data_IF_031972950703
#
_entry.id   IF_031972950703
#
_cell.length_a   1.000
_cell.length_b   1.000
_cell.length_c   1.000
_cell.angle_alpha   90.00
_cell.angle_beta   90.00
_cell.angle_gamma   90.00
#
_symmetry.space_group_name_H-M   'P 1'
#
loop_
_entity.id
_entity.type
_entity.pdbx_description
1 polymer ?
#
# COMPACT_ATOMS: atom_id res chain seq x y z
N UNK A 1 44.27 23.96 -10.32
CA UNK A 1 44.22 22.27 -10.04
C UNK A 1 43.26 21.50 -10.21
N UNK A 2 42.29 20.95 -11.15
CA UNK A 2 40.99 20.41 -10.85
C UNK A 2 42.00 18.65 -11.84
N UNK A 3 41.95 17.84 -11.53
CA UNK A 3 42.11 16.51 -12.44
C UNK A 3 40.89 15.53 -11.98
N UNK A 4 39.71 15.85 -11.08
CA UNK A 4 38.52 14.89 -11.05
C UNK A 4 37.59 14.47 -11.29
N UNK A 5 36.99 15.75 -12.56
CA UNK A 5 35.69 15.06 -13.17
C UNK A 5 35.84 14.10 -14.35
N UNK A 6 37.06 14.49 -15.27
CA UNK A 6 36.59 13.99 -16.14
C UNK A 6 37.31 11.68 -15.90
N UNK A 7 37.29 11.41 -14.69
CA UNK A 7 37.47 10.16 -14.28
C UNK A 7 35.84 9.15 -14.11
N UNK A 8 35.03 10.47 -14.07
CA UNK A 8 33.99 9.62 -13.74
C UNK A 8 32.80 9.32 -15.19
N UNK A 9 33.38 10.09 -15.98
CA UNK A 9 32.47 10.16 -17.45
C UNK A 9 32.83 8.88 -18.06
N UNK A 10 34.05 8.42 -17.88
CA UNK A 10 34.51 6.94 -18.75
C UNK A 10 34.02 5.84 -18.15
N UNK A 11 33.98 5.87 -16.77
CA UNK A 11 33.71 4.68 -15.56
C UNK A 11 31.98 4.85 -15.79
N UNK A 12 31.04 5.46 -16.56
CA UNK A 12 30.01 5.98 -16.63
C UNK A 12 29.58 5.04 -17.98
N UNK A 13 30.63 5.98 -19.03
CA UNK A 13 30.40 5.18 -20.51
C UNK A 13 30.14 3.93 -20.39
N UNK A 14 31.88 3.31 -19.83
CA UNK A 14 31.78 1.60 -20.19
C UNK A 14 30.98 0.99 -19.53
N UNK A 15 30.07 1.61 -18.16
CA UNK A 15 29.04 0.94 -17.51
C UNK A 15 27.70 0.67 -18.40
N UNK A 16 27.85 1.52 -19.16
CA UNK A 16 26.39 2.32 -20.00
C UNK A 16 26.53 0.79 -21.34
N UNK A 17 27.70 0.78 -21.63
CA UNK A 17 27.82 -0.21 -22.81
C UNK A 17 27.93 -1.77 -22.30
N UNK A 18 28.38 -2.00 -21.35
CA UNK A 18 28.28 -3.50 -20.84
C UNK A 18 26.60 -3.90 -20.61
N UNK A 19 25.93 -2.63 -19.93
CA UNK A 19 24.63 -3.07 -19.72
C UNK A 19 23.68 -3.19 -21.48
N UNK A 20 24.29 -2.40 -22.33
CA UNK A 20 23.52 -3.14 -23.87
C UNK A 20 23.76 -4.22 -24.28
N UNK A 21 24.98 -4.66 -24.19
CA UNK A 21 25.70 -5.72 -24.74
C UNK A 21 24.95 -7.04 -23.93
N UNK A 22 24.79 -6.87 -22.72
CA UNK A 22 23.73 -7.72 -22.09
C UNK A 22 22.48 -7.75 -22.50
N UNK A 23 22.16 -7.00 -22.65
CA UNK A 23 20.54 -6.96 -23.22
C UNK A 23 20.24 -6.93 -24.35
N UNK A 24 21.71 -7.22 -25.36
CA UNK A 24 21.53 -7.99 -26.95
C UNK A 24 21.90 -9.27 -27.00
N UNK A 25 22.25 -10.00 -25.98
CA UNK A 25 22.39 -11.12 -25.71
C UNK A 25 21.36 -12.02 -25.46
N UNK A 26 21.02 -11.39 -24.51
CA UNK A 26 19.18 -11.59 -24.18
C UNK A 26 18.40 -11.70 -25.55
N UNK A 27 18.01 -10.95 -26.64
CA UNK A 27 17.24 -10.73 -27.36
C UNK A 27 17.58 -11.96 -28.05
N UNK A 28 19.35 -12.05 -28.51
CA UNK A 28 19.94 -13.72 -29.57
C UNK A 28 19.54 -15.00 -28.40
N UNK A 29 19.39 -14.75 -27.36
CA UNK A 29 19.15 -16.36 -26.56
C UNK A 29 17.42 -16.50 -26.87
N UNK A 30 16.60 -15.44 -27.29
CA UNK A 30 15.21 -15.71 -27.36
C UNK A 30 14.84 -16.01 -28.67
N UNK A 31 15.68 -16.12 -29.74
CA UNK A 31 15.40 -16.15 -31.04
C UNK A 31 16.16 -17.78 -31.85
N UNK A 32 17.12 -18.33 -30.66
CA UNK A 32 17.25 -19.49 -31.41
C UNK A 32 16.17 -20.54 -30.54
N UNK A 33 14.88 -20.34 -30.47
CA UNK A 33 14.59 -21.56 -29.87
C UNK A 33 12.90 -21.86 -30.96
N UNK A 34 13.09 -21.43 -32.01
CA UNK A 34 11.87 -22.48 -32.79
C UNK A 34 12.29 -22.78 -34.10
N UNK A 35 12.26 -23.80 -34.39
CA UNK A 35 12.33 -24.98 -35.46
C UNK A 35 11.12 -25.69 -35.43
N UNK A 36 10.51 -24.62 -36.43
CA UNK A 36 9.05 -25.41 -36.94
C UNK A 36 9.21 -26.12 -37.85
N UNK A 37 9.05 -27.43 -38.10
CA UNK A 37 8.91 -28.36 -39.21
C UNK A 37 7.29 -28.29 -39.70
N UNK A 38 6.82 -28.48 -41.01
CA UNK A 38 5.61 -28.50 -41.31
C UNK A 38 5.19 -30.26 -41.11
N UNK A 39 3.86 -30.27 -40.51
CA UNK A 39 2.92 -31.73 -40.58
C UNK A 39 1.96 -31.47 -41.07
N UNK A 40 1.61 -32.14 -42.67
CA UNK A 40 0.05 -32.22 -43.19
C UNK A 40 -0.98 -32.88 -42.12
N UNK A 41 -1.80 -32.44 -42.53
CA UNK A 41 -3.31 -32.80 -42.05
C UNK A 41 -3.95 -33.57 -42.85
N UNK A 42 -4.40 -34.69 -42.00
CA UNK A 42 -6.38 -35.21 -43.03
C UNK A 42 -7.13 -34.97 -41.64
N UNK A 43 -8.17 -34.85 -42.48
CA UNK A 43 -9.24 -34.08 -41.72
C UNK A 43 -10.24 -35.46 -40.53
N UNK A 44 -10.99 -34.80 -39.67
CA UNK A 44 -12.09 -35.23 -38.83
C UNK A 44 -12.20 -36.21 -37.56
N UNK A 45 -12.47 -35.33 -36.54
CA UNK A 45 -13.95 -35.52 -35.91
C UNK A 45 -14.29 -34.31 -34.74
N UNK A 46 -15.48 -34.41 -34.75
CA UNK A 46 -15.92 -33.57 -33.89
C UNK A 46 -15.58 -33.65 -31.97
N UNK A 47 -15.52 -32.87 -31.20
CA UNK A 47 -15.31 -33.05 -29.58
C UNK A 47 -16.48 -32.31 -29.45
N UNK A 48 -17.22 -32.91 -28.07
CA UNK A 48 -18.30 -32.42 -27.47
C UNK A 48 -18.03 -31.40 -26.25
N UNK A 49 -18.85 -31.02 -25.85
CA UNK A 49 -18.95 -29.66 -25.15
C UNK A 49 -17.66 -29.85 -24.34
N UNK A 50 -17.04 -28.59 -24.25
CA UNK A 50 -15.85 -28.34 -23.48
C UNK A 50 -15.75 -28.79 -22.13
N UNK A 51 -15.13 -29.36 -21.36
CA UNK A 51 -15.08 -29.47 -19.30
C UNK A 51 -15.08 -28.05 -18.95
N UNK A 52 -15.40 -27.61 -18.47
CA UNK A 52 -15.76 -26.80 -17.23
C UNK A 52 -14.32 -26.77 -16.72
N UNK A 53 -13.35 -25.51 -17.26
CA UNK A 53 -11.96 -24.86 -16.65
C UNK A 53 -11.59 -25.63 -15.73
N UNK A 54 -10.76 -26.59 -15.62
CA UNK A 54 -10.14 -26.75 -13.98
C UNK A 54 -9.63 -25.55 -13.78
N UNK A 55 -9.93 -24.70 -12.48
CA UNK A 55 -8.89 -23.62 -12.31
C UNK A 55 -7.23 -24.43 -11.90
N UNK A 56 -6.47 -23.64 -12.82
CA UNK A 56 -4.98 -24.32 -12.94
C UNK A 56 -4.93 -24.24 -11.40
N UNK A 57 -4.74 -25.39 -10.75
CA UNK A 57 -3.51 -25.77 -9.87
C UNK A 57 -2.42 -24.63 -9.96
N UNK A 58 -2.43 -23.80 -9.76
CA UNK A 58 -0.38 -23.21 -9.19
C UNK A 58 -0.04 -23.80 -8.11
N UNK A 59 0.44 -24.89 -8.52
CA UNK A 59 1.47 -25.61 -7.84
C UNK A 59 2.55 -24.93 -7.68
N UNK A 60 2.83 -24.31 -5.89
CA UNK A 60 3.98 -24.15 -6.13
C UNK A 60 5.07 -25.36 -5.81
N UNK A 61 6.18 -25.21 -6.51
CA UNK A 61 7.18 -26.40 -5.83
C UNK A 61 7.45 -25.97 -4.27
N UNK A 62 7.45 -26.48 -3.29
CA UNK A 62 7.44 -26.41 -1.78
C UNK A 62 8.41 -26.97 -1.23
N UNK A 63 9.30 -27.36 -1.93
CA UNK A 63 10.57 -28.14 -1.84
C UNK A 63 11.63 -27.14 -2.72
N UNK A 64 11.37 -26.20 -3.34
CA UNK A 64 12.38 -24.84 -3.54
C UNK A 64 12.64 -24.13 -2.63
N UNK A 65 14.00 -23.16 -2.73
CA UNK A 65 14.81 -22.92 -2.12
C UNK A 65 14.36 -21.86 -1.02
N UNK A 66 14.71 -21.56 0.16
CA UNK A 66 13.89 -20.95 0.98
C UNK A 66 14.42 -19.52 1.21
N UNK A 67 13.61 -18.17 1.11
CA UNK A 67 14.00 -16.91 1.31
C UNK A 67 13.75 -16.28 2.16
N UNK A 68 15.00 -16.11 3.31
CA UNK A 68 14.05 -14.80 4.52
C UNK A 68 13.37 -13.88 4.19
N UNK A 69 12.59 -13.49 4.72
CA UNK A 69 11.23 -12.67 5.20
C UNK A 69 11.12 -11.89 6.10
N UNK A 70 11.29 -10.73 6.48
CA UNK A 70 11.18 -9.64 7.58
C UNK A 70 9.22 -10.11 7.41
N UNK A 71 8.67 -9.88 8.86
CA UNK A 71 7.59 -10.12 8.75
C UNK A 71 7.30 -8.68 9.69
N UNK A 72 6.11 -8.37 9.32
CA UNK A 72 6.03 -6.76 9.32
C UNK A 72 4.70 -7.13 9.74
N UNK A 73 3.73 -5.83 10.75
CA UNK A 73 2.21 -5.30 10.77
C UNK A 73 1.90 -4.80 9.81
N UNK A 74 0.86 -5.50 9.08
CA UNK A 74 -0.44 -4.93 8.30
C UNK A 74 -1.49 -3.80 8.90
N UNK A 75 -0.96 -2.70 8.08
CA UNK A 75 -1.88 -1.50 8.03
C UNK A 75 -3.26 -1.71 8.85
N UNK A 76 -4.02 -3.44 8.30
CA UNK A 76 -5.46 -3.57 8.91
C UNK A 76 -5.20 -4.39 9.53
N UNK A 77 -4.32 -4.76 9.88
CA UNK A 77 -3.93 -6.05 11.60
C UNK A 77 -4.83 -7.41 11.32
N UNK A 78 -5.30 -7.79 10.30
CA UNK A 78 -5.39 -8.89 10.24
C UNK A 78 -4.15 -10.16 10.03
N UNK A 79 -3.62 -9.47 8.97
CA UNK A 79 -2.42 -10.56 8.41
C UNK A 79 -1.24 -9.95 8.10
N UNK A 80 -0.12 -10.74 8.37
CA UNK A 80 1.21 -9.41 8.37
C UNK A 80 1.43 -9.48 7.03
N UNK A 81 2.47 -8.34 6.71
CA UNK A 81 3.42 -8.03 5.45
C UNK A 81 4.64 -9.05 5.56
N UNK A 82 4.78 -9.18 4.47
CA UNK A 82 6.20 -9.69 4.12
C UNK A 82 7.34 -9.30 3.45
N UNK A 83 8.62 -8.62 4.00
CA UNK A 83 9.39 -8.05 3.15
C UNK A 83 10.43 -8.78 2.82
N UNK A 84 10.88 -8.31 1.92
CA UNK A 84 12.17 -8.97 1.20
C UNK A 84 13.18 -7.79 0.95
N UNK A 85 14.17 -7.69 1.75
CA UNK A 85 15.41 -6.55 1.42
C UNK A 85 16.04 -7.73 0.31
N UNK A 86 16.13 -6.87 -0.59
CA UNK A 86 17.18 -6.99 -1.95
C UNK A 86 18.89 -7.21 -1.00
N UNK A 87 19.56 -8.15 -1.33
CA UNK A 87 20.90 -8.01 -0.74
C UNK A 87 22.21 -7.09 -1.86
N UNK A 88 22.65 -6.66 -0.72
CA UNK A 88 23.69 -5.16 -1.19
C UNK A 88 22.67 -4.10 -1.75
N UNK A 89 21.51 -3.61 -1.08
CA UNK A 89 20.93 -2.78 -1.67
C UNK A 89 19.38 -2.13 -0.95
N UNK A 90 19.61 -1.03 -1.15
CA UNK A 90 18.42 -0.40 0.29
C UNK A 90 17.04 -0.53 -0.52
N UNK A 91 17.34 -1.42 -1.73
CA UNK A 91 15.79 -1.61 -2.10
C UNK A 91 14.90 -2.67 -1.30
N UNK A 92 13.71 -2.67 -1.63
CA UNK A 92 12.66 -4.00 -0.83
C UNK A 92 11.75 -4.13 -1.89
N UNK A 93 11.65 -5.05 -1.50
CA UNK A 93 9.61 -6.04 -2.21
C UNK A 93 9.05 -6.66 -1.00
N UNK A 94 7.53 -5.26 -0.66
CA UNK A 94 6.59 -6.06 0.54
C UNK A 94 5.51 -6.63 -0.78
N UNK A 95 5.16 -7.92 0.13
CA UNK A 95 4.04 -8.73 -0.10
C UNK A 95 3.11 -8.87 0.46
N UNK A 96 1.46 -8.17 0.47
CA UNK A 96 0.29 -8.74 1.04
C UNK A 96 -0.10 -10.31 0.87
N UNK A 97 -0.71 -10.43 1.85
CA UNK A 97 -1.12 -11.90 2.30
C UNK A 97 -2.29 -11.65 1.28
N UNK A 98 -2.59 -12.84 0.44
CA UNK A 98 -4.00 -13.00 -0.39
C UNK A 98 -4.68 -14.03 -0.09
N UNK A 99 -4.26 -15.10 0.29
CA UNK A 99 -5.28 -16.35 0.66
C UNK A 99 -4.42 -17.25 1.38
N UNK A 100 -4.81 -18.42 1.93
CA UNK A 100 -4.47 -19.34 3.05
C UNK A 100 -4.54 -20.71 2.66
N UNK A 101 -3.61 -21.84 2.37
CA UNK A 101 -4.21 -23.07 2.09
C UNK A 101 -3.89 -23.81 3.29
N UNK A 102 -3.83 -25.32 3.13
CA UNK A 102 -3.67 -26.25 4.25
C UNK A 102 -2.14 -26.08 4.81
N UNK A 103 -1.14 -26.13 3.94
CA UNK A 103 -0.11 -26.50 4.33
C UNK A 103 0.76 -24.71 3.84
N UNK A 104 0.42 -23.64 3.21
CA UNK A 104 1.26 -22.57 2.95
C UNK A 104 -0.11 -21.45 2.75
N UNK A 105 0.43 -20.26 3.11
CA UNK A 105 0.13 -18.99 2.77
C UNK A 105 0.49 -18.31 1.55
N UNK A 106 -0.19 -17.67 0.48
CA UNK A 106 0.14 -16.85 -0.74
C UNK A 106 -0.08 -15.66 -0.37
N UNK A 107 1.06 -15.13 -0.77
CA UNK A 107 1.28 -13.64 -0.94
C UNK A 107 1.46 -12.68 -1.92
N UNK A 108 0.92 -11.64 -2.06
CA UNK A 108 1.24 -10.63 -3.64
C UNK A 108 1.81 -9.77 -3.46
N UNK A 109 2.96 -9.28 -4.36
CA UNK A 109 3.46 -8.58 -4.46
C UNK A 109 2.65 -6.59 -4.07
N UNK A 110 2.94 -5.86 -3.25
CA UNK A 110 2.04 -4.62 -3.52
C UNK A 110 2.29 -4.04 -4.43
N UNK A 111 3.44 -3.59 -5.07
CA UNK A 111 3.74 -2.96 -6.19
C UNK A 111 3.36 -3.23 -7.70
N UNK A 112 3.20 -4.41 -7.64
CA UNK A 112 2.65 -5.31 -9.03
C UNK A 112 1.27 -5.14 -8.68
N UNK A 113 0.64 -5.05 -7.49
CA UNK A 113 -0.96 -5.42 -7.11
C UNK A 113 -1.44 -3.94 -7.48
N UNK A 114 -0.79 -2.44 -7.26
CA UNK A 114 -0.95 -1.05 -7.75
C UNK A 114 -1.46 -0.82 -9.11
N UNK A 115 0.05 -1.85 -10.24
CA UNK A 115 -0.23 -1.82 -11.44
C UNK A 115 -0.92 -2.96 -12.40
N UNK A 116 -2.33 -3.26 -10.90
CA UNK A 116 -3.15 -4.51 -11.89
C UNK A 116 -2.84 -5.78 -12.27
N UNK A 117 -1.12 -6.05 -12.08
CA UNK A 117 -0.85 -7.05 -11.68
C UNK A 117 -0.60 -8.06 -10.83
N UNK A 118 -0.35 -9.47 -11.03
CA UNK A 118 -0.70 -10.21 -9.91
C UNK A 118 0.58 -11.25 -9.44
N UNK A 119 2.00 -10.71 -9.25
CA UNK A 119 2.74 -11.23 -8.72
C UNK A 119 2.86 -12.03 -7.48
N UNK A 120 2.85 -13.04 -7.56
CA UNK A 120 2.26 -14.01 -6.12
C UNK A 120 3.53 -14.82 -6.05
N UNK A 121 3.60 -15.00 -4.21
CA UNK A 121 4.62 -16.03 -4.03
C UNK A 121 4.08 -16.92 -2.98
N UNK A 122 5.06 -18.02 -2.56
CA UNK A 122 3.89 -18.90 -1.53
C UNK A 122 5.21 -18.64 -0.15
N UNK A 123 4.41 -18.69 0.88
CA UNK A 123 5.07 -18.29 1.96
C UNK A 123 4.64 -19.34 2.98
N UNK A 124 6.14 -20.12 3.87
CA UNK A 124 5.50 -21.41 4.93
C UNK A 124 6.88 -20.60 5.83
N UNK A 125 6.22 -20.84 7.17
CA UNK A 125 7.21 -20.86 8.34
C UNK A 125 7.64 -19.43 8.35
N UNK A 126 6.92 -18.40 7.55
CA UNK A 126 6.95 -17.01 7.66
C UNK A 126 9.09 -16.98 6.51
N UNK A 127 8.92 -17.94 5.82
CA UNK A 127 9.88 -17.55 5.03
C UNK A 127 9.10 -17.72 3.41
N UNK A 128 10.15 -17.51 2.11
CA UNK A 128 9.07 -17.27 0.88
C UNK A 128 9.80 -18.38 0.18
N UNK A 129 9.18 -18.90 -0.66
CA UNK A 129 9.25 -20.20 -1.00
C UNK A 129 9.78 -20.06 -3.06
N UNK A 130 10.80 -20.31 -3.33
CA UNK A 130 11.59 -19.19 -4.15
C UNK A 130 12.23 -17.65 -4.17
N UNK A 131 13.37 -17.22 -5.21
CA UNK A 131 13.47 -15.82 -4.88
C UNK A 131 12.74 -14.81 -5.20
N UNK A 132 12.03 -13.97 -4.28
CA UNK A 132 11.14 -13.15 -4.40
C UNK A 132 11.76 -12.04 -5.56
N UNK A 133 13.00 -11.81 -5.76
CA UNK A 133 13.60 -10.91 -6.86
C UNK A 133 13.82 -11.56 -8.16
N UNK A 134 13.38 -12.95 -8.18
CA UNK A 134 13.53 -13.28 -9.82
C UNK A 134 12.16 -13.61 -10.24
N UNK A 135 11.15 -13.11 -9.37
CA UNK A 135 9.73 -13.17 -9.72
C UNK A 135 9.26 -12.57 -11.17
N UNK A 136 8.49 -12.33 -11.97
CA UNK A 136 7.90 -11.51 -12.91
C UNK A 136 7.08 -10.43 -12.38
N UNK A 137 8.48 -9.81 -11.66
CA UNK A 137 7.56 -8.02 -11.39
C UNK A 137 7.47 -7.48 -12.71
N UNK A 138 6.12 -5.83 -12.67
CA UNK A 138 6.07 -4.85 -13.46
C UNK A 138 7.11 -3.90 -12.60
N UNK A 139 6.55 -4.41 -11.12
CA UNK A 139 6.98 -3.00 -10.40
C UNK A 139 8.51 -3.12 -10.26
N UNK A 140 9.11 -2.12 -9.83
CA UNK A 140 10.42 -1.81 -9.17
C UNK A 140 10.82 -1.92 -7.79
N UNK A 141 11.41 -2.30 -7.58
CA UNK A 141 11.76 -2.69 -5.73
C UNK A 141 11.85 -0.99 -5.42
N UNK A 142 11.25 -0.53 -4.36
CA UNK A 142 11.16 0.84 -3.56
C UNK A 142 12.51 0.76 -2.79
N UNK A 143 12.57 2.54 -2.11
CA UNK A 143 13.39 2.22 -0.91
C UNK A 143 12.54 1.93 0.83
N UNK A 144 13.66 0.90 1.43
CA UNK A 144 12.95 0.48 2.72
C UNK A 144 12.58 1.67 3.85
N UNK A 145 13.46 2.87 3.93
CA UNK A 145 13.27 3.92 4.50
C UNK A 145 11.72 4.54 4.19
N UNK A 146 11.39 4.59 2.38
CA UNK A 146 9.97 5.30 2.35
C UNK A 146 8.85 4.29 2.71
N UNK A 147 9.34 2.95 2.63
CA UNK A 147 8.24 1.97 3.67
C UNK A 147 7.71 2.29 4.74
N UNK A 148 8.67 2.48 5.43
CA UNK A 148 9.15 2.30 6.98
C UNK A 148 8.34 3.64 7.42
N UNK A 149 8.78 5.19 6.68
CA UNK A 149 8.37 6.58 6.85
C UNK A 149 6.57 6.15 6.64
N UNK A 150 5.65 5.12 5.40
CA UNK A 150 4.32 5.35 4.97
C UNK A 150 3.65 4.53 5.89
N UNK A 151 4.34 3.40 6.61
CA UNK A 151 3.45 2.95 7.86
C UNK A 151 3.92 3.36 9.03
N UNK A 152 5.01 4.37 9.29
CA UNK A 152 4.61 4.86 10.42
C UNK A 152 3.31 5.85 10.64
N UNK A 153 3.75 7.09 9.32
CA UNK A 153 2.64 7.66 9.66
C UNK A 153 1.12 7.10 9.36
N UNK A 154 1.02 6.48 8.71
CA UNK A 154 -0.34 5.29 8.82
C UNK A 154 -0.58 5.04 9.84
N UNK A 155 -0.19 4.49 10.84
CA UNK A 155 0.09 3.91 11.98
C UNK A 155 -0.67 4.75 13.19
N UNK A 156 -0.01 6.15 13.07
CA UNK A 156 0.00 7.45 14.05
C UNK A 156 -1.29 7.94 13.96
N UNK A 157 -1.74 8.13 12.22
CA UNK A 157 -2.37 8.67 11.70
C UNK A 157 -3.59 8.19 12.11
N UNK A 158 -3.85 6.50 12.40
CA UNK A 158 -5.00 5.44 13.27
C UNK A 158 -4.84 5.37 14.44
N UNK A 159 -3.52 5.85 15.06
CA UNK A 159 -4.05 6.01 16.68
C UNK A 159 -4.87 7.49 16.92
N UNK A 160 -4.56 8.46 16.49
CA UNK A 160 -4.90 9.77 16.40
C UNK A 160 -6.56 9.50 15.98
N UNK A 161 -6.80 8.68 15.05
CA UNK A 161 -8.49 8.96 14.79
C UNK A 161 -9.08 8.03 15.72
N UNK A 162 -8.11 6.67 16.71
CA UNK A 162 -9.00 6.12 17.94
C UNK A 162 -9.18 6.87 18.34
N UNK A 163 -8.35 7.77 18.99
CA UNK A 163 -8.32 8.41 20.42
C UNK A 163 -8.80 10.28 20.50
N UNK A 164 -10.27 10.03 20.97
CA UNK A 164 -10.96 11.32 21.24
C UNK A 164 -9.95 12.55 21.58
N UNK A 165 -8.71 11.92 22.66
CA UNK A 165 -7.96 13.09 22.57
C UNK A 165 -7.17 14.07 22.32
N UNK A 166 -6.69 13.35 20.82
CA UNK A 166 -6.00 14.21 19.52
C UNK A 166 -6.89 14.67 18.99
N UNK A 167 -8.20 14.91 19.20
CA UNK A 167 -9.45 16.00 18.77
C UNK A 167 -9.06 17.17 18.43
N UNK A 168 -8.41 17.88 19.42
CA UNK A 168 -7.60 18.88 20.19
C UNK A 168 -6.00 19.54 19.34
N UNK A 169 -5.29 18.35 19.17
CA UNK A 169 -4.50 18.10 18.45
C UNK A 169 -4.03 19.14 17.39
N UNK A 170 -2.67 20.21 17.26
CA UNK A 170 -2.91 20.83 15.92
C UNK A 170 -2.29 19.97 15.28
N UNK A 171 -2.17 20.10 13.86
CA UNK A 171 -2.08 19.15 12.90
C UNK A 171 -0.52 19.18 12.87
N UNK A 172 0.40 20.49 13.18
CA UNK A 172 1.75 20.77 13.25
C UNK A 172 2.55 20.14 14.53
N UNK A 173 1.69 19.61 15.65
CA UNK A 173 2.11 19.26 16.79
C UNK A 173 1.66 17.71 16.31
N UNK A 174 0.99 17.26 15.80
CA UNK A 174 1.04 15.24 15.28
C UNK A 174 1.94 15.17 14.46
N UNK A 175 2.35 16.51 13.80
CA UNK A 175 3.63 16.03 12.49
C UNK A 175 4.95 15.84 13.37
N UNK A 176 5.16 16.76 14.40
CA UNK A 176 6.42 17.17 15.46
C UNK A 176 6.60 15.42 16.33
N UNK A 177 5.54 15.11 16.61
CA UNK A 177 5.36 13.51 17.39
C UNK A 177 5.54 12.59 16.61
N UNK A 178 5.54 12.45 15.06
CA UNK A 178 5.68 11.33 14.27
C UNK A 178 7.26 11.79 14.19
N UNK A 179 7.61 12.63 14.07
CA UNK A 179 9.52 12.91 13.85
C UNK A 179 10.02 12.41 15.21
N UNK A 180 9.51 13.16 16.03
CA UNK A 180 10.26 12.58 17.44
C UNK A 180 10.38 10.88 17.76
N UNK A 181 9.45 10.25 17.18
CA UNK A 181 9.06 8.88 17.20
C UNK A 181 9.67 8.34 15.75
N UNK A 182 10.04 8.79 15.16
CA UNK A 182 11.71 8.41 14.29
C UNK A 182 12.74 8.31 15.24
N UNK A 183 12.74 9.75 15.68
CA UNK A 183 14.30 10.24 15.94
C UNK A 183 14.57 8.97 17.13
N UNK A 184 13.74 8.33 17.97
CA UNK A 184 13.03 7.61 19.04
C UNK A 184 13.54 6.11 18.40
N UNK A 185 12.73 5.84 17.56
CA UNK A 185 12.88 4.95 17.19
C UNK A 185 13.96 4.14 16.28
N UNK A 186 14.72 4.40 16.17
CA UNK A 186 15.96 4.52 15.22
C UNK A 186 17.08 3.31 16.35
N UNK A 187 17.08 2.01 15.89
CA UNK A 187 17.75 1.13 16.69
C UNK A 187 19.25 1.61 16.54
N UNK A 188 20.35 0.55 16.74
CA UNK A 188 21.75 1.42 16.60
C UNK A 188 22.59 1.55 15.13
N UNK A 189 21.62 1.71 14.23
CA UNK A 189 22.05 2.14 12.73
C UNK A 189 21.01 3.56 12.67
N UNK A 190 22.33 4.44 13.03
CA UNK A 190 22.26 5.68 12.33
C UNK A 190 21.88 5.89 11.03
N UNK A 191 22.67 5.29 10.26
CA UNK A 191 22.14 5.30 8.15
C UNK A 191 20.63 4.98 8.34
N UNK A 192 20.57 4.21 8.35
CA UNK A 192 18.73 3.79 8.66
C UNK A 192 17.88 4.54 9.01
N UNK A 193 18.21 5.38 10.25
CA UNK A 193 17.60 6.28 10.73
C UNK A 193 17.67 7.52 10.16
N UNK A 194 19.10 8.14 10.02
CA UNK A 194 19.02 9.55 8.27
C UNK A 194 18.04 9.15 7.50
N UNK A 195 18.03 7.98 6.96
CA UNK A 195 17.34 7.79 5.76
C UNK A 195 15.82 7.95 6.20
N UNK A 196 15.60 7.02 7.02
CA UNK A 196 14.15 7.67 7.16
C UNK A 196 13.74 8.77 7.56
N UNK A 197 14.28 9.48 8.47
CA UNK A 197 14.18 10.95 8.69
C UNK A 197 14.31 11.88 7.54
N UNK A 198 14.86 11.33 6.29
CA UNK A 198 15.40 12.06 4.86
C UNK A 198 14.14 12.21 4.32
N UNK A 199 13.43 10.87 4.51
CA UNK A 199 12.28 10.39 3.45
C UNK A 199 11.03 10.88 4.03
N UNK A 200 11.37 11.20 5.73
CA UNK A 200 9.76 11.57 6.05
C UNK A 200 10.13 13.62 5.61
N UNK A 201 11.49 14.07 5.88
CA UNK A 201 11.04 15.52 5.25
C UNK A 201 11.43 15.85 3.79
N UNK A 202 11.48 15.05 3.04
CA UNK A 202 11.66 15.02 1.54
C UNK A 202 10.94 16.11 0.91
N UNK A 203 8.97 15.86 0.88
CA UNK A 203 8.47 16.36 0.40
C UNK A 203 7.62 17.81 1.48
N UNK A 204 8.19 17.87 2.44
CA UNK A 204 8.28 18.65 4.00
C UNK A 204 6.39 18.39 4.51
N UNK A 205 6.02 19.09 5.52
CA UNK A 205 5.11 19.34 5.98
C UNK A 205 3.48 19.07 5.04
N UNK A 206 3.91 20.04 4.33
CA UNK A 206 2.53 20.19 3.31
C UNK A 206 2.20 18.66 2.51
N UNK A 207 3.00 17.83 2.39
CA UNK A 207 2.86 16.36 1.62
C UNK A 207 1.86 15.70 2.67
N UNK A 208 1.95 15.39 4.32
CA UNK A 208 1.15 14.72 5.07
C UNK A 208 0.46 16.01 5.98
N UNK A 209 0.18 17.44 5.54
CA UNK A 209 -0.35 17.61 6.20
C UNK A 209 -2.68 17.68 5.96
N UNK A 210 -2.42 17.27 5.06
CA UNK A 210 -3.86 16.43 4.76
C UNK A 210 -4.37 15.66 5.22
N UNK A 211 -3.58 14.73 5.13
CA UNK A 211 -3.53 13.29 5.68
C UNK A 211 -3.67 13.43 7.49
N UNK A 212 -3.09 13.74 8.25
CA UNK A 212 -2.95 14.40 9.29
C UNK A 212 -4.31 14.97 9.83
N UNK A 213 -4.79 16.17 9.34
CA UNK A 213 -5.56 16.79 9.61
C UNK A 213 -6.91 16.15 9.59
N UNK A 214 -6.94 15.19 8.46
CA UNK A 214 -8.28 14.42 8.83
C UNK A 214 -8.20 13.43 9.17
N UNK A 215 -7.07 12.88 9.83
CA UNK A 215 -7.16 12.06 11.22
C UNK A 215 -7.49 12.79 12.48
N UNK A 216 -7.09 14.16 12.25
CA UNK A 216 -7.39 15.16 13.61
C UNK A 216 -9.06 14.91 13.79
N UNK A 217 -9.41 15.02 12.34
CA UNK A 217 -10.92 15.76 12.63
C UNK A 217 -11.84 13.86 12.33
N UNK A 218 -11.27 13.45 12.43
CA UNK A 218 -11.95 11.91 12.23
C UNK A 218 -12.78 11.52 12.67
N UNK A 219 -12.37 11.71 14.43
CA UNK A 219 -12.62 11.44 15.69
C UNK A 219 -14.78 12.04 15.73
N UNK A 220 -15.07 12.51 14.64
CA UNK A 220 -16.52 13.49 14.75
C UNK A 220 -17.16 12.09 14.75
N UNK A 221 -17.83 12.13 15.78
CA UNK A 221 -19.15 10.41 16.57
C UNK A 221 -19.01 9.93 15.67
N UNK A 222 -18.78 8.68 15.50
CA UNK A 222 -19.05 7.45 14.65
C UNK A 222 -20.47 6.75 15.03
N UNK A 223 -21.15 7.57 16.59
CA UNK A 223 -22.40 7.30 16.42
C UNK A 223 -23.66 8.04 16.14
N UNK A 224 -23.34 8.96 15.05
CA UNK A 224 -24.46 9.42 14.56
C UNK A 224 -24.98 8.29 13.39
N UNK A 225 -26.30 8.08 14.33
CA UNK A 225 -27.25 6.95 13.58
C UNK A 225 -27.91 7.78 13.95
N UNK A 226 -29.76 6.62 13.03
CA UNK A 226 -30.87 7.44 13.52
C UNK A 226 -31.23 7.06 14.83
N UNK A 227 -30.38 6.24 15.69
CA UNK A 227 -30.78 5.97 16.71
C UNK A 227 -29.94 7.19 17.48
N UNK A 228 -29.35 8.02 17.30
CA UNK A 228 -28.25 9.16 17.52
C UNK A 228 -28.09 10.06 17.18
N UNK A 229 -28.47 11.18 16.68
CA UNK A 229 -28.08 11.80 16.29
C UNK A 229 -27.27 12.83 17.13
N UNK A 230 -26.21 13.49 17.52
CA UNK A 230 -25.52 14.11 18.23
C UNK A 230 -25.81 15.97 18.09
N UNK A 231 -25.80 16.40 19.47
CA UNK A 231 -26.35 17.92 19.21
C UNK A 231 -25.50 18.95 18.40
N UNK A 232 -24.69 18.62 17.81
CA UNK A 232 -23.94 19.86 16.57
C UNK A 232 -24.60 19.24 15.00
N UNK A 233 -25.28 18.28 14.86
CA UNK A 233 -26.47 18.04 13.73
C UNK A 233 -27.46 18.23 14.18
N UNK A 234 -28.49 18.66 15.40
CA UNK A 234 -29.48 18.90 15.85
C UNK A 234 -29.43 20.08 15.52
N UNK A 235 -28.65 21.33 15.60
CA UNK A 235 -28.50 22.83 14.84
C UNK A 235 -28.19 23.05 13.93
N UNK A 236 -28.91 24.18 13.27
CA UNK A 236 -28.48 24.62 12.59
C UNK A 236 -27.25 25.80 12.28
N UNK A 237 -26.64 26.17 11.07
CA UNK A 237 -25.79 27.29 11.48
C UNK A 237 -25.33 28.28 12.64
N UNK A 238 -26.78 29.04 12.58
CA UNK A 238 -27.22 30.17 13.62
C UNK A 238 -27.38 29.77 14.75
N UNK A 239 -27.47 28.61 15.05
CA UNK A 239 -27.66 27.87 16.55
C UNK A 239 -28.74 27.41 16.57
N UNK A 240 -30.10 27.65 15.59
CA UNK A 240 -31.54 27.02 16.18
C UNK A 240 -31.56 25.46 15.76
N UNK A 241 -32.22 24.89 17.03
CA UNK A 241 -32.91 23.41 16.18
C UNK A 241 -33.21 23.36 15.10
N UNK A 242 -32.94 22.30 14.72
CA UNK A 242 -33.11 21.56 13.22
C UNK A 242 -34.16 20.04 13.88
N UNK A 243 -33.69 19.37 14.23
CA UNK A 243 -34.22 17.80 14.64
C UNK A 243 -35.33 18.30 16.29
N UNK A 244 -36.20 18.64 15.76
CA UNK A 244 -37.54 18.79 16.61
C UNK A 244 -37.64 17.46 16.91
N UNK A 245 -37.83 16.53 16.28
CA UNK A 245 -38.63 15.19 16.78
C UNK A 245 -37.51 13.70 16.51
N UNK A 246 -36.96 13.22 17.60
CA UNK A 246 -36.64 11.81 17.32
C UNK A 246 -36.97 10.72 17.73
N UNK A 247 -37.26 9.24 17.39
CA UNK A 247 -37.84 8.08 17.90
C UNK A 247 -37.08 7.21 17.06
N UNK A 248 -37.03 5.52 17.12
CA UNK A 248 -36.56 4.59 16.88
C UNK A 248 -36.78 4.65 14.92
N UNK A 249 -38.08 5.27 14.33
CA UNK A 249 -38.40 5.19 13.43
C UNK A 249 -38.87 5.91 12.74
N UNK A 250 -38.56 7.28 13.50
CA UNK A 250 -39.30 8.82 12.45
C UNK A 250 -38.63 9.91 13.66
N UNK A 251 -37.50 10.69 12.50
CA UNK A 251 -37.26 11.60 12.70
C UNK A 251 -37.86 12.71 12.11
N UNK A 252 -38.21 14.10 12.84
CA UNK A 252 -39.02 15.26 11.98
C UNK A 252 -37.51 16.41 12.30
N UNK A 253 -37.66 16.79 10.86
CA UNK A 253 -36.64 17.81 10.80
C UNK A 253 -37.11 18.88 10.14
N UNK A 254 -37.67 20.38 10.96
CA UNK A 254 -37.76 21.58 10.00
C UNK A 254 -37.14 22.75 11.04
N UNK A 255 -36.77 23.82 10.57
CA UNK A 255 -36.97 25.19 10.92
C UNK A 255 -38.10 25.78 10.78
N UNK A 256 -38.29 26.21 12.02
CA UNK A 256 -39.69 27.44 12.75
C UNK A 256 -39.66 28.53 11.43
N UNK A 257 -38.77 29.09 11.38
CA UNK A 257 -38.57 30.61 10.49
C UNK A 257 -39.01 29.82 8.85
N UNK A 258 -39.34 28.71 8.32
CA UNK A 258 -39.48 28.30 7.57
C UNK A 258 -41.05 27.33 7.61
N UNK A 259 -42.00 27.15 8.77
CA UNK A 259 -42.88 26.77 9.17
C UNK A 259 -43.71 28.20 9.14
N UNK A 260 -43.21 29.54 9.65
CA UNK A 260 -43.89 30.44 9.50
C UNK A 260 -44.62 30.49 8.20
N UNK A 261 -45.99 30.17 8.12
CA UNK A 261 -46.73 30.68 7.47
C UNK A 261 -47.26 31.76 7.82
N UNK A 262 -46.34 33.03 7.36
CA UNK A 262 -47.13 34.36 7.68
C UNK A 262 -48.96 34.01 7.06
N UNK A 263 -49.69 34.26 8.33
CA UNK A 263 -50.81 34.91 8.67
C UNK A 263 -51.27 36.09 8.08
N UNK A 264 -51.18 36.13 6.69
CA UNK A 264 -51.52 37.50 6.15
C UNK A 264 -53.03 37.75 6.98
N UNK A 265 -52.96 38.75 7.88
CA UNK A 265 -54.45 39.14 8.51
C UNK A 265 -55.21 39.57 7.41
N UNK A 266 -55.84 39.40 6.80
CA UNK A 266 -57.07 40.14 6.47
C UNK A 266 -57.87 40.77 6.84
#
# INVERSE_FOLDING_TARGET
>A
MLPNFQLNLLTYAALLQQMQSQQQQLLQNQTAGVSGAPVTAPHANAPGPAPRAQRRRCGYDLTAPRYPASVEQSQHGKHAVMRYSVPGSPLCYTFEHLRTNSTYKVYRCRGCAAEKKNTMIAVVDDQFIGDPSSLPHVCLPFKTAQDKVDRLVYTECKKIRSNKKCASTSTRVAWQDMEDLIEECGGEDDTEKSDILHYFHRDGFSSRERTIRRAIRGPKDVSCSMGRVSDEHAVLANGSRFLQFQSPGLHMYYSLETIEVNFIQY
#
